data_IF_281595398114
#
_entry.id   IF_281595398114
#
_cell.length_a   1.000
_cell.length_b   1.000
_cell.length_c   1.000
_cell.angle_alpha   90.00
_cell.angle_beta   90.00
_cell.angle_gamma   90.00
#
_symmetry.space_group_name_H-M   'P 1'
#
loop_
_entity.id
_entity.type
_entity.pdbx_description
1 polymer ?
#
# COMPACT_ATOMS: atom_id res chain seq x y z
N UNK A 1 -12.64 16.06 5.48
CA UNK A 1 -11.87 14.54 5.24
C UNK A 1 -10.95 14.91 4.33
N UNK A 2 -9.45 14.04 4.58
CA UNK A 2 -8.77 14.61 3.43
C UNK A 2 -8.45 13.07 2.66
N UNK A 3 -8.75 13.48 1.18
CA UNK A 3 -8.59 12.11 0.49
C UNK A 3 -7.47 10.91 0.76
N UNK A 4 -7.03 9.94 0.98
CA UNK A 4 -6.53 8.60 0.87
C UNK A 4 -5.52 8.28 -0.40
N UNK A 5 -4.38 8.43 0.27
CA UNK A 5 -3.50 7.40 -0.62
C UNK A 5 -2.77 6.22 0.25
N UNK A 6 -3.03 5.11 -0.17
CA UNK A 6 -2.23 4.04 -0.18
C UNK A 6 -0.89 3.53 -0.42
N UNK A 7 0.27 3.82 -0.05
CA UNK A 7 1.53 3.40 -0.16
C UNK A 7 1.70 1.86 -0.21
N UNK A 8 2.20 1.18 -1.27
CA UNK A 8 1.86 -0.32 -1.42
C UNK A 8 1.15 -0.47 -2.20
N UNK A 9 0.99 -1.71 -3.29
CA UNK A 9 -0.06 -1.66 -4.25
C UNK A 9 0.41 -3.30 -4.70
N UNK A 10 0.55 -3.80 -3.45
CA UNK A 10 0.40 -5.53 -2.87
C UNK A 10 -0.75 -6.06 -1.98
N UNK A 11 -0.93 -7.04 -1.56
CA UNK A 11 -2.10 -7.66 -0.90
C UNK A 11 -2.53 -7.04 0.18
N UNK A 12 -1.38 -6.65 1.10
CA UNK A 12 -1.44 -5.83 2.04
C UNK A 12 -2.45 -4.47 1.38
N UNK A 13 -1.60 -3.74 0.75
CA UNK A 13 -2.48 -2.63 -0.06
C UNK A 13 -4.11 -2.50 -0.19
N UNK A 14 -3.93 -3.71 -1.24
CA UNK A 14 -5.50 -3.89 -1.37
C UNK A 14 -6.66 -4.27 0.06
N UNK A 15 -6.18 -5.20 1.04
CA UNK A 15 -6.93 -5.25 1.81
C UNK A 15 -6.62 -4.02 2.63
N UNK A 16 -6.30 -3.22 2.83
CA UNK A 16 -6.44 -1.72 3.22
C UNK A 16 -7.18 -0.91 2.54
N UNK A 17 -7.44 -1.12 1.14
CA UNK A 17 -8.35 -0.65 0.62
C UNK A 17 -9.69 -0.72 0.66
N UNK A 18 -9.86 -2.22 0.90
CA UNK A 18 -11.30 -2.68 1.05
C UNK A 18 -11.62 -2.02 2.46
N UNK A 19 -11.08 -2.45 3.63
CA UNK A 19 -11.18 -1.60 5.11
C UNK A 19 -11.45 -0.21 4.64
N UNK A 20 -10.68 0.47 4.39
CA UNK A 20 -10.74 1.78 3.98
C UNK A 20 -12.48 2.46 3.14
N UNK A 21 -12.47 1.83 2.09
CA UNK A 21 -13.29 1.79 1.08
C UNK A 21 -14.99 1.80 1.66
N UNK A 22 -14.62 0.14 2.51
CA UNK A 22 -16.23 -0.27 2.58
C UNK A 22 -16.32 0.06 4.48
N UNK A 23 -15.51 0.01 4.78
CA UNK A 23 -15.75 0.14 6.28
C UNK A 23 -15.96 1.27 6.99
N UNK A 24 -14.73 2.12 6.62
CA UNK A 24 -14.15 3.49 7.41
C UNK A 24 -15.06 4.55 6.12
N UNK A 25 -15.32 4.28 5.31
CA UNK A 25 -16.37 5.71 4.25
C UNK A 25 -15.42 6.81 3.65
N UNK A 26 -13.87 5.78 3.63
CA UNK A 26 -12.60 6.74 3.61
C UNK A 26 -12.97 6.53 1.80
N UNK A 27 -12.18 7.95 1.14
CA UNK A 27 -11.81 7.86 -0.41
C UNK A 27 -10.75 7.28 -0.53
N UNK A 28 -9.94 6.92 -1.62
CA UNK A 28 -9.09 6.28 -1.84
C UNK A 28 -9.05 6.51 -3.22
N UNK A 29 -8.02 7.77 -3.15
CA UNK A 29 -7.49 8.22 -4.67
C UNK A 29 -6.50 7.80 -5.54
N UNK A 30 -5.94 7.33 -4.95
CA UNK A 30 -4.58 6.87 -5.51
C UNK A 30 -3.57 5.43 -4.79
N UNK A 31 -2.90 4.68 -5.28
CA UNK A 31 -1.93 3.91 -4.36
C UNK A 31 -0.51 4.61 -5.02
N UNK A 32 0.60 4.30 -4.29
CA UNK A 32 1.69 4.62 -4.80
C UNK A 32 3.12 3.69 -4.14
N UNK A 33 4.10 3.73 -4.88
CA UNK A 33 5.05 2.41 -5.00
C UNK A 33 6.62 3.55 -5.35
N UNK A 34 7.58 2.96 -4.93
CA UNK A 34 8.70 3.28 -5.00
C UNK A 34 8.99 3.36 -6.45
N UNK A 35 9.54 3.82 -7.52
CA UNK A 35 9.59 3.59 -8.54
C UNK A 35 9.87 2.82 -9.23
N UNK A 36 11.02 1.60 -8.09
CA UNK A 36 11.49 0.45 -8.81
C UNK A 36 10.55 -0.30 -8.39
N UNK A 37 9.42 -0.81 -8.03
CA UNK A 37 8.27 -1.44 -7.49
C UNK A 37 7.19 -1.20 -8.03
N UNK A 38 7.37 -0.07 -9.48
CA UNK A 38 6.33 0.02 -10.09
C UNK A 38 5.89 -0.72 -11.27
N UNK A 39 5.09 -1.34 -11.33
CA UNK A 39 4.43 -2.47 -12.30
C UNK A 39 3.37 -2.73 -12.82
N UNK A 40 1.88 -1.71 -12.47
CA UNK A 40 1.37 -1.59 -12.86
C UNK A 40 0.38 -0.46 -12.73
N UNK A 41 -0.44 -0.06 -13.44
CA UNK A 41 -1.07 1.42 -13.56
C UNK A 41 -2.35 1.90 -12.70
N UNK A 42 -2.73 0.43 -12.28
CA UNK A 42 -3.99 0.87 -11.78
C UNK A 42 -4.25 -0.83 -10.39
N UNK A 43 -4.85 -0.53 -9.57
CA UNK A 43 -5.27 -1.21 -8.35
C UNK A 43 -7.03 -1.01 -7.75
N UNK A 44 -8.02 -1.72 -8.89
CA UNK A 44 -9.69 -1.80 -8.18
C UNK A 44 -9.96 -0.42 -8.94
N UNK A 45 -9.07 -0.21 -10.32
CA UNK A 45 -9.62 1.24 -10.61
C UNK A 45 -9.06 2.50 -10.29
N UNK A 46 -8.06 2.20 -9.33
CA UNK A 46 -7.76 3.49 -8.39
C UNK A 46 -6.21 3.59 -9.55
N UNK A 47 -5.55 4.65 -9.87
CA UNK A 47 -3.96 4.82 -10.15
C UNK A 47 -3.51 4.53 -9.17
N UNK A 48 -1.94 3.81 -9.72
CA UNK A 48 -0.85 3.69 -9.19
C UNK A 48 0.22 4.51 -9.71
N UNK A 49 0.85 5.47 -8.86
CA UNK A 49 1.98 6.62 -9.43
C UNK A 49 3.30 5.95 -8.62
N UNK A 50 4.48 6.48 -9.02
CA UNK A 50 5.64 6.62 -8.58
C UNK A 50 5.60 7.81 -7.54
N UNK A 51 6.28 7.14 -6.10
CA UNK A 51 5.61 8.05 -4.81
C UNK A 51 6.92 9.02 -5.21
N UNK A 52 7.69 9.34 -5.99
CA UNK A 52 8.38 10.86 -5.84
C UNK A 52 7.14 11.74 -6.96
N UNK A 53 6.44 11.44 -7.64
CA UNK A 53 5.31 11.99 -8.26
C UNK A 53 4.30 12.27 -7.64
N UNK A 54 4.14 11.66 -6.32
CA UNK A 54 2.79 12.08 -5.54
C UNK A 54 2.45 13.52 -5.20
N UNK A 55 3.63 13.95 -4.71
CA UNK A 55 3.68 15.38 -3.93
C UNK A 55 3.31 16.31 -5.22
N UNK A 56 3.59 16.23 -6.49
CA UNK A 56 2.75 17.09 -7.40
C UNK A 56 1.66 17.06 -7.79
N UNK A 57 0.76 15.68 -7.45
CA UNK A 57 -0.22 15.61 -7.97
C UNK A 57 -1.36 15.41 -6.80
N UNK A 58 -0.52 15.21 -5.70
CA UNK A 58 -1.47 14.94 -4.39
C UNK A 58 -0.62 15.81 -3.23
N UNK A 59 -0.94 16.85 -2.39
CA UNK A 59 -0.45 17.97 -1.75
C UNK A 59 -1.31 17.60 -0.45
N UNK A 60 -0.16 17.62 0.81
CA UNK A 60 -0.01 16.96 1.98
C UNK A 60 -1.20 18.01 2.70
N UNK A 61 -1.58 18.94 2.69
CA UNK A 61 -2.58 20.16 3.05
C UNK A 61 -4.07 19.29 2.68
N UNK A 62 -4.37 18.61 1.56
CA UNK A 62 -5.34 18.17 0.92
C UNK A 62 -5.66 16.55 1.38
N UNK A 63 -4.33 16.08 1.23
CA UNK A 63 -4.08 14.37 1.03
C UNK A 63 -3.62 14.14 2.11
N UNK A 64 -4.11 12.55 2.86
CA UNK A 64 -3.07 12.10 3.74
C UNK A 64 -2.56 10.79 2.90
N UNK A 65 -1.60 9.98 3.86
CA UNK A 65 -1.07 8.72 3.63
C UNK A 65 -0.79 7.63 4.44
N UNK A 66 -1.72 6.37 4.12
CA UNK A 66 -1.85 5.15 4.66
C UNK A 66 -0.53 4.33 4.09
N UNK A 67 0.52 3.26 5.15
CA UNK A 67 2.07 2.88 4.62
C UNK A 67 1.28 1.36 4.66
N UNK A 68 0.96 0.83 3.42
CA UNK A 68 0.87 -0.61 3.30
C UNK A 68 1.48 -1.42 3.07
N UNK A 69 2.81 -1.59 3.88
CA UNK A 69 3.76 -2.61 3.01
C UNK A 69 4.27 -3.84 3.94
N UNK A 70 4.38 -5.15 2.98
CA UNK A 70 4.30 -6.26 3.36
C UNK A 70 5.44 -6.85 4.08
N UNK A 71 5.37 -7.66 5.18
CA UNK A 71 6.51 -7.79 5.99
C UNK A 71 7.85 -8.32 5.13
N UNK A 72 7.70 -8.41 3.77
CA UNK A 72 8.77 -9.43 3.38
C UNK A 72 10.23 -9.92 3.57
N UNK A 73 10.89 -8.75 4.62
CA UNK A 73 11.93 -8.92 5.55
C UNK A 73 11.86 -10.40 6.35
N UNK A 74 10.44 -10.76 7.08
CA UNK A 74 9.90 -11.54 8.32
C UNK A 74 9.62 -12.49 7.60
N UNK A 75 9.81 -13.16 6.16
CA UNK A 75 10.16 -14.13 6.11
C UNK A 75 11.20 -15.16 6.24
N UNK A 76 12.42 -14.48 6.54
CA UNK A 76 13.86 -15.57 7.18
C UNK A 76 13.05 -15.86 8.49
N UNK A 77 12.42 -14.75 9.30
CA UNK A 77 11.66 -15.36 10.78
C UNK A 77 10.86 -16.78 10.50
N UNK A 78 10.19 -17.08 9.35
CA UNK A 78 8.94 -17.90 8.94
C UNK A 78 9.71 -19.39 8.99
N UNK A 79 10.50 -19.00 7.94
CA UNK A 79 11.58 -20.12 7.61
C UNK A 79 12.22 -20.78 8.73
N UNK A 80 13.04 -19.82 10.11
CA UNK A 80 13.57 -20.56 11.01
C UNK A 80 12.35 -21.04 11.61
N UNK A 81 11.12 -20.17 11.82
CA UNK A 81 10.19 -21.13 13.03
C UNK A 81 9.72 -22.54 12.60
N UNK A 82 10.13 -22.64 10.86
CA UNK A 82 9.02 -23.83 10.03
C UNK A 82 10.42 -25.02 10.47
N UNK A 83 11.71 -24.61 10.57
CA UNK A 83 12.47 -25.30 10.78
C UNK A 83 12.97 -25.70 12.36
N UNK A 84 12.33 -25.04 13.11
CA UNK A 84 12.35 -25.11 15.20
C UNK A 84 11.64 -25.89 15.05
N UNK A 85 10.13 -26.24 14.18
CA UNK A 85 9.32 -27.41 14.27
C UNK A 85 9.44 -28.67 13.88
N UNK A 86 10.49 -28.56 13.16
CA UNK A 86 10.58 -30.02 12.11
C UNK A 86 11.56 -30.68 13.06
N UNK A 87 12.58 -29.97 14.15
CA UNK A 87 13.06 -30.60 14.83
C UNK A 87 13.28 -31.56 15.66
#
# INVERSE_FOLDING_TARGET
MRDLIIFGAGEIAEVAHYYFTQNAGRNVVAFCVDAEFYKRDKVFNVPVIPFDEVQKDFPPETHEIFVAMSFKRVNKLRIQKVADIEA
#
